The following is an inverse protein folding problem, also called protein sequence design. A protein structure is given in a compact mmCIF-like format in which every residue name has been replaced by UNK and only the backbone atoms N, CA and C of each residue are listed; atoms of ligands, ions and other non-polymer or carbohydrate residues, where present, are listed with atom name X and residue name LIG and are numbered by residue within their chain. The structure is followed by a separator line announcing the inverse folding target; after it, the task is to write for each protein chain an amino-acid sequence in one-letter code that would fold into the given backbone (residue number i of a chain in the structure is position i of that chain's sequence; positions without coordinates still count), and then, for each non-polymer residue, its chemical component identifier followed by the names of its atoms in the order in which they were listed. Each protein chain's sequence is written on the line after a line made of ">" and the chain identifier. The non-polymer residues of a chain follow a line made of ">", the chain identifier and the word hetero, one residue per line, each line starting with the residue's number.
data_IF_660535457412
#
_entry.id   IF_660535457412
#
_cell.length_a   1.000
_cell.length_b   1.000
_cell.length_c   1.000
_cell.angle_alpha   90.00
_cell.angle_beta   90.00
_cell.angle_gamma   90.00
#
_symmetry.space_group_name_H-M   'P 1'
#
loop_
_entity.id
_entity.type
_entity.pdbx_description
1 polymer ?
#
# COMPACT_ATOMS: atom_id res chain seq x y z
N UNK A 1 9.28 -5.97 -15.30
CA UNK A 1 8.76 -6.01 -13.73
C UNK A 1 8.63 -7.33 -12.99
N UNK A 2 8.08 -8.34 -13.69
CA UNK A 2 8.04 -10.05 -12.29
C UNK A 2 9.30 -10.53 -12.03
N UNK A 3 10.54 -9.92 -12.33
CA UNK A 3 11.66 -10.54 -11.95
C UNK A 3 12.25 -9.86 -11.01
N UNK A 4 12.06 -8.46 -10.88
CA UNK A 4 12.30 -7.64 -9.90
C UNK A 4 11.07 -7.30 -8.76
N UNK A 5 10.17 -7.82 -8.76
CA UNK A 5 9.07 -8.05 -7.65
C UNK A 5 9.60 -9.52 -7.33
N UNK A 6 9.60 -10.60 -8.12
CA UNK A 6 9.85 -11.87 -7.41
C UNK A 6 11.14 -11.89 -6.79
N UNK A 7 12.23 -11.24 -6.80
CA UNK A 7 13.51 -11.03 -6.23
C UNK A 7 12.79 -10.83 -4.40
N UNK A 8 12.10 -9.94 -4.63
CA UNK A 8 11.57 -9.39 -2.96
C UNK A 8 10.40 -10.48 -2.43
N UNK A 9 9.81 -10.49 -3.32
CA UNK A 9 8.48 -11.18 -2.92
C UNK A 9 7.94 -12.28 -2.42
N UNK A 10 9.13 -13.54 -3.63
CA UNK A 10 9.44 -14.42 -2.87
C UNK A 10 10.38 -14.94 -1.45
N UNK A 11 11.31 -14.09 -0.83
CA UNK A 11 11.83 -14.03 0.26
C UNK A 11 10.92 -13.24 1.00
N UNK A 12 9.77 -12.53 0.94
CA UNK A 12 9.16 -11.95 2.11
C UNK A 12 7.85 -12.99 2.12
N UNK A 13 7.62 -13.49 1.35
CA UNK A 13 6.59 -14.60 1.19
C UNK A 13 6.76 -16.16 2.22
N UNK A 14 7.95 -16.25 1.91
CA UNK A 14 8.82 -17.04 2.57
C UNK A 14 8.58 -16.41 4.44
N UNK A 15 8.92 -15.69 4.63
CA UNK A 15 9.12 -14.98 6.00
C UNK A 15 7.92 -14.82 7.00
N UNK A 16 6.64 -14.05 5.71
CA UNK A 16 5.12 -14.28 5.89
C UNK A 16 4.65 -15.64 6.76
N UNK A 17 4.89 -16.38 5.66
CA UNK A 17 4.48 -18.23 6.06
C UNK A 17 5.00 -18.56 7.73
N UNK A 18 6.42 -18.04 7.92
CA UNK A 18 7.59 -18.70 8.75
C UNK A 18 6.44 -17.68 10.19
N UNK A 19 6.54 -16.55 9.59
CA UNK A 19 5.95 -15.64 10.88
C UNK A 19 4.29 -16.39 11.66
N UNK A 20 3.70 -16.33 10.42
CA UNK A 20 2.46 -16.91 10.98
C UNK A 20 1.93 -18.19 11.06
N UNK A 21 3.32 -18.92 10.93
CA UNK A 21 3.26 -20.25 11.69
C UNK A 21 4.00 -20.43 13.20
N UNK A 22 5.07 -19.74 13.40
CA UNK A 22 5.63 -19.07 14.60
C UNK A 22 4.14 -18.47 15.74
N UNK A 23 3.46 -17.25 15.39
CA UNK A 23 2.32 -16.87 16.12
C UNK A 23 1.66 -17.94 16.34
N UNK A 24 1.14 -18.98 15.00
CA UNK A 24 0.06 -19.83 15.69
C UNK A 24 0.23 -20.87 16.12
N UNK A 25 1.82 -20.79 16.24
CA UNK A 25 2.62 -21.97 17.65
C UNK A 25 2.43 -21.51 18.85
N UNK A 26 2.47 -20.10 19.03
CA UNK A 26 2.72 -19.55 20.30
C UNK A 26 1.73 -18.83 20.91
N UNK A 27 0.41 -18.43 20.45
CA UNK A 27 -0.89 -17.81 21.10
C UNK A 27 -1.86 -19.17 20.91
N UNK A 28 -1.68 -20.24 20.59
CA UNK A 28 -2.88 -20.96 20.05
C UNK A 28 -3.80 -21.01 19.24
N UNK A 29 -3.46 -19.59 18.79
CA UNK A 29 -4.85 -18.99 17.37
C UNK A 29 -4.44 -19.13 15.86
N UNK A 30 -4.45 -20.03 15.20
CA UNK A 30 -4.30 -20.07 13.86
C UNK A 30 -4.79 -19.30 13.20
N UNK A 31 -4.33 -18.48 12.11
CA UNK A 31 -4.78 -17.98 11.30
C UNK A 31 -5.70 -18.39 10.26
N UNK A 32 -6.87 -18.36 10.02
CA UNK A 32 -8.35 -18.84 9.15
C UNK A 32 -7.23 -18.25 7.67
N UNK A 33 -7.37 -19.45 6.86
CA UNK A 33 -6.73 -20.07 5.19
C UNK A 33 -7.46 -18.63 4.59
N UNK A 34 -8.38 -17.84 4.90
CA UNK A 34 -8.81 -17.04 4.04
C UNK A 34 -8.36 -15.75 4.83
N UNK A 35 -8.05 -15.32 5.50
CA UNK A 35 -7.11 -14.26 6.16
C UNK A 35 -5.76 -14.38 5.54
N UNK A 36 -5.12 -15.39 6.18
CA UNK A 36 -3.56 -15.83 5.92
C UNK A 36 -3.45 -15.49 3.84
N UNK A 37 -4.67 -15.83 3.20
CA UNK A 37 -4.34 -15.57 1.43
C UNK A 37 -4.81 -13.88 1.30
N UNK A 38 -5.62 -13.58 2.06
CA UNK A 38 -5.80 -12.19 2.22
C UNK A 38 -4.48 -10.98 2.60
N UNK A 39 -3.87 -11.22 3.54
CA UNK A 39 -2.54 -11.20 3.40
C UNK A 39 -1.45 -11.22 3.11
N UNK A 40 -1.21 -12.22 2.60
CA UNK A 40 0.08 -12.33 1.72
C UNK A 40 -0.38 -11.55 0.16
N UNK A 41 -1.12 -11.10 -0.16
CA UNK A 41 -2.03 -11.08 -1.42
C UNK A 41 -1.79 -9.83 -1.53
N UNK A 42 -2.52 -9.09 -0.22
CA UNK A 42 -2.40 -7.62 -0.06
C UNK A 42 -0.35 -6.93 0.45
N UNK A 43 0.27 -7.84 1.02
CA UNK A 43 1.54 -7.47 1.25
C UNK A 43 2.15 -7.65 -0.46
N UNK A 44 1.92 -9.03 -1.22
CA UNK A 44 2.62 -9.17 -2.44
C UNK A 44 2.01 -7.74 -3.65
N UNK A 45 1.10 -7.08 -3.61
CA UNK A 45 0.45 -6.13 -4.21
C UNK A 45 1.13 -4.80 -4.16
N UNK A 46 1.45 -4.68 -2.20
CA UNK A 46 2.06 -3.77 -1.92
C UNK A 46 3.59 -3.53 -3.06
N UNK A 47 3.83 -4.66 -2.06
CA UNK A 47 6.07 -5.17 -3.35
C UNK A 47 5.69 -4.43 -4.67
N UNK A 48 4.78 -4.87 -4.98
CA UNK A 48 4.28 -4.66 -6.51
C UNK A 48 4.36 -3.46 -6.84
N UNK A 49 3.84 -2.60 -6.14
CA UNK A 49 3.38 -0.85 -6.35
C UNK A 49 4.65 -0.17 -6.26
N UNK A 50 5.50 -0.48 -5.04
CA UNK A 50 6.88 -0.01 -4.83
C UNK A 50 8.07 -0.74 -5.40
N UNK A 51 7.86 -1.45 -6.32
CA UNK A 51 8.79 -2.33 -6.97
C UNK A 51 8.36 -1.34 -9.05
N UNK A 52 7.28 -1.11 -9.12
CA UNK A 52 6.73 -0.37 -10.15
C UNK A 52 7.23 0.68 -9.93
N UNK A 53 6.98 2.24 -8.89
CA UNK A 53 7.66 3.33 -8.24
C UNK A 53 8.69 3.27 -8.89
N UNK A 54 9.58 2.09 -8.09
CA UNK A 54 11.30 2.06 -7.96
C UNK A 54 11.58 2.35 -9.63
N UNK A 55 10.92 1.30 -10.56
CA UNK A 55 11.49 1.29 -11.69
C UNK A 55 11.50 2.55 -12.80
N UNK A 56 9.50 3.03 -12.32
CA UNK A 56 9.37 4.63 -13.18
C UNK A 56 10.09 5.50 -12.91
N UNK A 57 10.63 5.46 -11.46
CA UNK A 57 11.86 6.96 -10.68
C UNK A 57 13.10 6.42 -11.38
N UNK A 58 13.48 5.42 -11.82
CA UNK A 58 14.56 4.81 -12.55
C UNK A 58 14.92 4.91 -13.91
N UNK A 59 13.48 4.67 -14.61
CA UNK A 59 13.24 5.44 -15.68
C UNK A 59 13.48 6.84 -16.36
N UNK A 60 12.53 7.62 -15.63
CA UNK A 60 12.98 9.18 -15.63
C UNK A 60 13.91 9.66 -15.02
N UNK A 61 14.97 9.49 -14.37
CA UNK A 61 16.33 9.97 -13.82
C UNK A 61 17.27 9.71 -14.58
N UNK A 62 17.96 10.95 -14.62
CA UNK A 62 19.27 10.70 -15.40
C UNK A 62 20.67 10.49 -14.72
N UNK A 63 20.46 9.88 -13.59
CA UNK A 63 21.42 9.46 -12.72
C UNK A 63 20.73 8.30 -11.55
N UNK A 64 21.79 7.48 -11.15
CA UNK A 64 21.33 6.94 -10.14
C UNK A 64 20.92 7.33 -9.07
N UNK A 65 21.59 8.26 -8.24
CA UNK A 65 21.58 8.83 -7.12
C UNK A 65 20.17 9.55 -6.86
N UNK A 66 19.58 10.16 -8.46
CA UNK A 66 18.29 10.95 -8.45
C UNK A 66 16.82 9.84 -8.09
N UNK A 67 17.71 8.76 -9.26
CA UNK A 67 16.22 7.51 -9.40
C UNK A 67 15.98 6.81 -7.58
N UNK A 68 17.42 6.90 -6.62
CA UNK A 68 17.22 6.24 -5.33
C UNK A 68 16.50 7.06 -4.31
N UNK A 69 17.44 8.64 -4.56
CA UNK A 69 15.98 9.87 -3.60
C UNK A 69 14.88 10.06 -3.89
N UNK A 70 14.56 9.90 -5.19
CA UNK A 70 13.13 10.45 -5.59
C UNK A 70 11.95 9.05 -5.10
N UNK A 71 13.05 7.39 -5.36
CA UNK A 71 12.34 6.33 -4.82
C UNK A 71 12.05 6.55 -3.36
N UNK A 72 13.26 6.38 -2.22
CA UNK A 72 13.57 6.79 -1.18
C UNK A 72 12.43 8.33 -0.64
N UNK A 73 11.82 9.55 -1.28
CA UNK A 73 11.52 10.30 -1.52
C UNK A 73 9.74 10.05 -0.99
N UNK A 74 9.53 8.92 -2.01
CA UNK A 74 7.97 8.09 -2.46
C UNK A 74 7.67 7.41 -1.60
N UNK A 75 8.60 6.85 -0.99
CA UNK A 75 8.54 6.00 0.23
C UNK A 75 8.11 6.63 1.61
N UNK A 76 9.01 7.56 2.01
CA UNK A 76 8.66 8.44 2.79
C UNK A 76 7.61 9.39 3.01
N UNK A 77 7.39 9.81 1.93
CA UNK A 77 6.13 10.82 1.72
C UNK A 77 4.91 9.35 2.01
N UNK A 78 4.52 7.73 1.47
CA UNK A 78 3.50 7.50 1.90
C UNK A 78 3.13 6.66 2.70
N UNK A 79 5.00 6.60 3.55
CA UNK A 79 4.96 5.89 5.06
C UNK A 79 5.15 6.81 6.40
N UNK A 80 5.71 8.04 5.95
CA UNK A 80 5.67 9.12 7.05
C UNK A 80 4.99 10.17 7.19
N UNK A 81 4.64 10.69 5.78
CA UNK A 81 4.68 12.20 5.70
C UNK A 81 2.77 11.79 5.74
N UNK A 82 2.58 10.74 4.89
CA UNK A 82 1.19 11.10 5.03
C UNK A 82 0.06 11.01 5.76
N UNK A 83 0.23 11.13 7.14
CA UNK A 83 -0.84 11.25 8.18
C UNK A 83 -0.33 12.73 8.32
N UNK A 84 0.76 13.45 7.98
CA UNK A 84 0.68 14.93 7.82
C UNK A 84 -0.09 15.54 7.12
N UNK A 85 -0.06 14.97 5.72
CA UNK A 85 -0.87 15.39 4.51
C UNK A 85 -2.30 15.00 4.47
N UNK A 86 -3.15 13.99 5.22
CA UNK A 86 -4.39 13.55 5.77
C UNK A 86 -4.62 14.77 6.44
N UNK A 87 -4.28 15.10 7.73
CA UNK A 87 -4.58 15.94 8.68
C UNK A 87 -4.36 17.40 8.34
N UNK A 88 -3.68 17.79 7.39
CA UNK A 88 -3.58 18.94 6.74
C UNK A 88 -4.82 19.04 5.69
N UNK A 89 -5.21 18.18 5.05
CA UNK A 89 -6.36 18.39 4.36
C UNK A 89 -8.07 18.26 5.24
N UNK A 90 -7.96 17.67 6.51
CA UNK A 90 -9.00 17.24 7.38
C UNK A 90 -9.18 18.95 7.60
N UNK A 91 -8.25 19.49 8.12
CA UNK A 91 -8.16 20.47 8.76
C UNK A 91 -8.77 21.56 7.85
N UNK A 92 -8.22 21.55 6.71
CA UNK A 92 -8.71 22.74 5.58
C UNK A 92 -10.40 22.23 5.17
N UNK A 93 -10.82 20.84 5.62
CA UNK A 93 -12.41 20.65 5.02
C UNK A 93 -13.08 21.37 6.03
N UNK A 94 -12.39 21.50 7.43
CA UNK A 94 -13.06 22.05 8.42
C UNK A 94 -13.21 20.51 9.23
N UNK A 95 -12.78 19.49 9.24
CA UNK A 95 -12.88 18.20 10.19
C UNK A 95 -12.07 18.59 11.24
N UNK A 96 -12.61 18.29 12.81
CA UNK A 96 -11.36 18.43 13.67
C UNK A 96 -10.22 17.64 13.84
N UNK A 97 -9.08 17.84 13.93
CA UNK A 97 -7.71 17.48 14.04
C UNK A 97 -7.28 17.68 15.78
N UNK A 98 -7.14 16.26 15.90
CA UNK A 98 -6.29 16.50 17.24
C UNK A 98 -7.39 14.93 17.98
N UNK A 99 -7.97 14.92 18.01
CA UNK A 99 -8.89 13.44 18.69
C UNK A 99 -9.21 11.94 17.34
N UNK A 100 -8.21 11.46 17.68
CA UNK A 100 -7.81 10.18 16.53
C UNK A 100 -9.41 9.15 16.87
N UNK A 101 -9.98 9.28 18.29
CA UNK A 101 -11.77 8.85 18.51
C UNK A 101 -12.31 9.43 17.56
N UNK A 102 -12.72 10.83 16.95
CA UNK A 102 -13.25 11.52 16.00
C UNK A 102 -14.11 10.77 15.00
N UNK A 103 -15.27 10.13 15.10
CA UNK A 103 -15.47 9.80 13.67
C UNK A 103 -15.40 10.08 12.42
N UNK A 104 -15.97 11.75 12.14
CA UNK A 104 -15.58 12.21 11.20
C UNK A 104 -13.95 12.46 10.73
N UNK A 105 -12.98 12.51 11.90
CA UNK A 105 -11.43 12.21 11.31
C UNK A 105 -11.39 10.96 10.54
N UNK A 106 -11.90 9.57 11.41
CA UNK A 106 -11.56 8.41 11.12
C UNK A 106 -12.29 8.07 9.68
N UNK A 107 -13.34 8.69 9.16
CA UNK A 107 -14.06 8.57 7.94
C UNK A 107 -13.18 8.92 6.65
N UNK A 108 -12.78 10.40 7.05
CA UNK A 108 -12.16 11.50 6.46
C UNK A 108 -11.23 10.77 5.70
N UNK A 109 -9.54 10.33 6.84
CA UNK A 109 -8.89 10.04 6.88
C UNK A 109 -8.80 8.44 6.33
N UNK A 110 -9.77 7.31 6.34
CA UNK A 110 -10.48 6.12 5.65
C UNK A 110 -10.36 6.38 3.90
N UNK A 111 -10.74 7.75 4.01
CA UNK A 111 -10.64 7.38 2.68
C UNK A 111 -9.83 8.53 1.73
N UNK A 112 -9.28 8.82 2.78
CA UNK A 112 -7.91 9.83 1.61
C UNK A 112 -7.14 8.55 1.40
N UNK A 113 -6.90 7.73 2.69
CA UNK A 113 -5.86 6.72 2.87
C UNK A 113 -6.08 5.65 1.47
N UNK A 114 -7.21 5.57 0.50
CA UNK A 114 -7.19 4.94 -0.86
C UNK A 114 -6.48 5.59 -1.32
N UNK A 115 -5.86 6.80 -1.45
CA UNK A 115 -5.04 7.25 -2.67
C UNK A 115 -3.93 7.03 -1.93
N UNK A 116 -3.37 6.45 -1.15
CA UNK A 116 -1.88 5.81 -1.02
C UNK A 116 -1.48 4.39 -1.26
N UNK A 117 -0.88 3.53 -1.37
CA UNK A 117 -0.67 2.45 -1.34
C UNK A 117 -0.36 1.67 -0.45
N UNK A 118 -0.30 2.28 1.15
CA UNK A 118 -0.45 1.71 2.03
C UNK A 118 -1.48 1.52 3.01
N UNK A 119 -2.83 3.29 2.68
CA UNK A 119 -3.82 3.22 2.81
C UNK A 119 -4.40 2.04 2.37
N UNK A 120 -4.53 1.98 1.02
CA UNK A 120 -4.95 0.35 0.36
C UNK A 120 -5.08 -1.04 0.89
N UNK A 121 -3.51 -1.54 1.34
CA UNK A 121 -3.62 -1.84 1.56
C UNK A 121 -3.73 -2.48 3.12
N UNK A 122 -4.13 -1.30 4.07
CA UNK A 122 -4.03 -1.58 5.25
C UNK A 122 -6.16 -2.04 5.23
N UNK A 123 -7.13 -1.21 3.85
CA UNK A 123 -8.60 -1.41 3.60
C UNK A 123 -8.40 -2.56 3.55
N UNK A 124 -7.59 -3.36 2.75
CA UNK A 124 -7.33 -4.86 2.27
C UNK A 124 -7.67 -5.86 3.34
N UNK A 125 -6.54 -5.45 4.38
CA UNK A 125 -6.48 -6.13 5.65
C UNK A 125 -8.11 -5.87 6.64
N UNK A 126 -8.14 -4.79 6.73
CA UNK A 126 -9.49 -4.58 7.64
C UNK A 126 -10.82 -5.06 6.69
N UNK A 127 -10.76 -5.51 5.49
CA UNK A 127 -11.79 -6.43 4.86
C UNK A 127 -12.18 -7.81 5.81
N UNK A 128 -11.37 -7.99 6.24
CA UNK A 128 -11.03 -9.31 7.25
C UNK A 128 -11.57 -9.00 8.56
N UNK A 129 -11.47 -8.26 9.01
CA UNK A 129 -11.72 -7.81 10.47
C UNK A 129 -13.32 -7.35 10.77
N UNK A 130 -13.86 -8.17 11.46
CA UNK A 130 -15.04 -8.03 11.92
C UNK A 130 -14.85 -6.48 13.00
N UNK A 131 -16.13 -5.35 13.21
CA UNK A 131 -16.45 -4.37 13.83
C UNK A 131 -15.59 -3.19 13.15
N UNK A 132 -14.14 -2.92 12.16
CA UNK A 132 -14.15 -2.38 11.80
C UNK A 132 -14.78 -1.41 10.78
N UNK A 133 -14.86 0.04 10.85
CA UNK A 133 -15.44 0.85 10.43
C UNK A 133 -14.54 2.60 9.93
N UNK A 134 -14.25 2.44 8.69
CA UNK A 134 -13.55 4.12 9.00
C UNK A 134 -13.89 4.69 7.73
N UNK A 135 -14.96 4.17 7.33
CA UNK A 135 -15.82 4.86 6.13
C UNK A 135 -15.88 4.78 4.57
N UNK A 136 -15.19 3.61 5.08
CA UNK A 136 -15.03 2.68 3.30
C UNK A 136 -15.30 1.41 3.40
N UNK A 137 -15.87 0.82 2.43
CA UNK A 137 -16.36 0.06 1.77
C UNK A 137 -15.43 -1.29 1.41
N UNK A 138 -15.51 -2.21 1.48
CA UNK A 138 -15.08 -3.45 1.17
C UNK A 138 -14.78 -3.28 -0.66
N UNK A 139 -15.69 -2.79 -0.50
CA UNK A 139 -15.68 -2.29 -2.79
C UNK A 139 -15.39 -1.64 -2.56
N UNK A 140 -14.94 -0.57 -2.18
CA UNK A 140 -13.88 0.78 -2.37
C UNK A 140 -12.48 0.20 -2.21
N UNK A 141 -12.30 -0.45 -1.39
CA UNK A 141 -10.64 -0.58 -1.20
C UNK A 141 -10.39 -1.88 -2.31
N UNK A 142 -11.11 -2.91 -2.59
CA UNK A 142 -10.96 -3.59 -4.08
C UNK A 142 -10.81 -2.79 -5.20
N UNK A 143 -11.88 -1.48 -5.62
CA UNK A 143 -11.95 -0.58 -6.60
C UNK A 143 -10.02 0.21 -6.75
N UNK A 144 -9.88 0.33 -5.27
CA UNK A 144 -8.82 1.30 -4.74
C UNK A 144 -7.45 0.11 -5.59
N UNK A 145 -7.46 -0.66 -4.93
CA UNK A 145 -6.32 -1.90 -5.37
C UNK A 145 -6.22 -2.04 -7.03
N UNK A 146 -7.54 -2.08 -7.72
CA UNK A 146 -7.53 -2.35 -8.85
C UNK A 146 -6.90 -1.18 -9.89
N UNK A 147 -7.43 0.20 -9.32
CA UNK A 147 -6.56 1.97 -9.61
C UNK A 147 -5.31 1.79 -9.37
N UNK A 148 -4.83 0.87 -7.95
CA UNK A 148 -2.90 1.26 -7.93
C UNK A 148 -2.97 -0.19 -8.75
N UNK A 149 -3.24 -1.21 -9.19
CA UNK A 149 -2.34 -2.20 -10.13
C UNK A 149 -2.23 -1.26 -11.17
N UNK A 150 -2.95 -1.55 -11.77
CA UNK A 150 -3.50 -0.99 -13.51
C UNK A 150 -2.50 0.50 -13.49
N UNK A 151 -3.25 1.22 -12.96
CA UNK A 151 -2.34 2.95 -13.50
C UNK A 151 -1.11 2.95 -13.02
N UNK A 152 -0.34 2.59 -12.25
CA UNK A 152 1.43 2.56 -12.46
C UNK A 152 1.60 1.71 -13.17
N UNK A 153 1.49 0.55 -13.36
CA UNK A 153 1.97 -0.57 -14.68
C UNK A 153 1.69 -0.47 -16.12
N UNK A 154 0.83 0.71 -16.09
CA UNK A 154 0.25 1.70 -17.83
C UNK A 154 1.26 2.43 -17.79
N UNK A 155 1.34 3.59 -16.65
CA UNK A 155 2.80 4.15 -16.94
C UNK A 155 3.71 3.91 -17.24
N UNK A 156 4.01 2.65 -16.66
CA UNK A 156 5.58 1.98 -16.60
C UNK A 156 5.96 1.65 -18.25
N UNK A 157 4.87 1.04 -18.71
CA UNK A 157 4.83 0.50 -19.59
C UNK A 157 4.55 1.31 -21.15
N UNK A 158 4.09 2.16 -20.95
CA UNK A 158 4.08 3.77 -21.46
C UNK A 158 5.67 4.22 -21.60
N UNK A 159 6.12 4.57 -20.97
CA UNK A 159 7.32 4.99 -20.58
C UNK A 159 8.09 4.12 -21.03
N UNK A 160 8.63 2.99 -21.45
CA UNK A 160 9.43 1.64 -21.98
C UNK A 160 9.13 1.97 -23.05
N UNK A 161 7.76 1.80 -23.80
CA UNK A 161 7.87 1.87 -24.86
C UNK A 161 7.86 3.12 -25.61
N UNK A 162 8.33 4.00 -25.25
CA UNK A 162 8.77 5.43 -25.64
C UNK A 162 10.86 5.15 -25.62
N UNK A 163 10.80 4.63 -24.65
CA UNK A 163 12.54 4.40 -24.79
C UNK A 163 12.92 3.45 -25.57
N UNK A 164 12.34 2.08 -25.99
CA UNK A 164 12.62 1.66 -27.31
C UNK A 164 12.21 2.30 -28.27
N UNK A 165 13.95 2.36 -29.15
CA UNK A 165 13.03 2.84 -30.47
C UNK A 165 12.68 2.26 -31.49
#
# INVERSE_FOLDING_TARGET
>A
IFGHWSSIALPVTALLLASMLLVGYRSDMWIPLGDAVVYIVAAMLVLLWYTVFALLASSIAREQGSAIAFSIGLWFLFTLLWVLFTTLLAALNGVAVGDTQDQGYLIFEGRIDLLSPNGVYHHLLETRLDGVERGVSAFGAYAATILWTIVPLYFFQRRLNRLVP
#
